data_IF_245788849896
#
_entry.id   IF_245788849896
#
_cell.length_a   1.000
_cell.length_b   1.000
_cell.length_c   1.000
_cell.angle_alpha   90.00
_cell.angle_beta   90.00
_cell.angle_gamma   90.00
#
_symmetry.space_group_name_H-M   'P 1'
#
loop_
_entity.id
_entity.type
_entity.pdbx_description
1 polymer ?
#
# COMPACT_ATOMS: atom_id res chain seq x y z
N UNK A 1 26.04 -9.29 1.39
CA UNK A 1 25.45 -10.36 2.13
C UNK A 1 23.73 -9.93 1.26
N UNK A 2 23.60 -10.59 0.46
CA UNK A 2 22.48 -10.76 -0.50
C UNK A 2 21.47 -9.67 -0.76
N UNK A 3 21.86 -8.88 -2.05
CA UNK A 3 20.64 -7.68 -1.69
C UNK A 3 19.54 -8.65 -2.73
N UNK A 4 18.41 -9.39 -2.24
CA UNK A 4 17.97 -9.72 -2.97
C UNK A 4 16.86 -8.41 -3.86
N UNK A 5 17.02 -8.10 -5.10
CA UNK A 5 16.14 -7.60 -6.18
C UNK A 5 14.81 -6.90 -5.78
N UNK A 6 14.77 -6.13 -5.24
CA UNK A 6 13.18 -5.85 -4.28
C UNK A 6 12.42 -5.48 -5.96
N UNK A 7 11.65 -6.25 -6.69
CA UNK A 7 11.06 -6.38 -7.88
C UNK A 7 10.09 -5.01 -7.17
N UNK A 8 9.82 -3.85 -7.74
CA UNK A 8 9.18 -2.64 -6.98
C UNK A 8 7.34 -3.61 -7.80
N UNK A 9 6.84 -2.87 -6.67
CA UNK A 9 4.97 -3.32 -7.36
C UNK A 9 4.63 -1.93 -8.38
N UNK A 10 3.53 -2.27 -8.08
CA UNK A 10 2.57 -1.57 -8.93
C UNK A 10 2.93 -0.02 -8.77
N UNK A 11 3.21 0.32 -7.57
CA UNK A 11 3.52 2.39 -7.15
C UNK A 11 4.12 2.73 -7.98
N UNK A 12 5.15 1.85 -8.50
CA UNK A 12 6.46 2.40 -9.11
C UNK A 12 5.86 3.10 -10.49
N UNK A 13 4.84 3.21 -11.02
CA UNK A 13 3.95 3.79 -12.17
C UNK A 13 3.37 5.20 -11.70
N UNK A 14 3.28 5.14 -10.21
CA UNK A 14 2.54 6.68 -10.07
C UNK A 14 3.24 7.67 -10.00
N UNK A 15 3.10 9.19 -9.80
CA UNK A 15 3.38 10.35 -9.41
C UNK A 15 3.16 10.46 -8.22
N UNK A 16 2.77 10.17 -7.36
CA UNK A 16 2.45 10.19 -5.68
C UNK A 16 4.08 10.11 -5.51
N UNK A 17 4.97 11.03 -4.59
CA UNK A 17 6.42 11.00 -4.18
C UNK A 17 6.19 10.26 -3.10
N UNK A 18 5.09 10.07 -2.29
CA UNK A 18 4.41 8.79 -1.03
C UNK A 18 4.26 7.97 -1.55
N UNK A 19 3.62 7.48 -2.36
CA UNK A 19 3.01 5.87 -2.92
C UNK A 19 4.70 5.53 -3.54
N UNK A 20 5.69 6.31 -4.20
CA UNK A 20 6.69 5.80 -5.04
C UNK A 20 8.09 5.39 -3.98
N UNK A 21 7.84 5.71 -2.56
CA UNK A 21 8.64 5.89 -1.27
C UNK A 21 8.34 3.96 -0.84
N UNK A 22 7.23 3.87 -1.57
CA UNK A 22 6.32 2.38 -1.18
C UNK A 22 6.90 1.10 -2.38
N UNK A 23 6.94 1.49 -2.89
CA UNK A 23 7.29 0.57 -4.54
C UNK A 23 8.08 -0.27 -4.18
N UNK A 24 8.75 -0.24 -3.57
CA UNK A 24 9.87 -1.32 -3.22
C UNK A 24 9.25 -2.49 -2.07
N UNK A 25 8.34 -1.87 -1.20
CA UNK A 25 8.06 -2.49 -0.21
C UNK A 25 7.60 -4.28 -0.65
N UNK A 26 8.02 -4.94 0.62
CA UNK A 26 7.50 -6.66 0.16
C UNK A 26 6.34 -6.79 0.25
N UNK A 27 5.18 -5.86 0.88
CA UNK A 27 3.58 -5.95 0.44
C UNK A 27 3.72 -5.35 -1.29
N UNK A 28 2.83 -6.32 -1.37
CA UNK A 28 1.97 -6.43 -3.22
C UNK A 28 1.12 -5.46 -3.59
N UNK A 29 1.56 -3.85 -3.25
CA UNK A 29 0.62 -2.67 -2.94
C UNK A 29 0.10 -2.49 -4.60
N UNK A 30 -1.07 -1.86 -4.54
CA UNK A 30 -1.71 -1.82 -5.74
C UNK A 30 -2.51 -0.10 -4.99
N UNK A 31 -2.41 0.50 -5.94
CA UNK A 31 -3.23 2.20 -6.28
C UNK A 31 -4.91 2.45 -6.18
N UNK A 32 -5.00 3.11 -5.61
CA UNK A 32 -6.62 2.74 -5.47
C UNK A 32 -6.81 3.05 -6.85
N UNK A 33 -7.19 1.96 -7.59
CA UNK A 33 -7.91 2.01 -9.35
C UNK A 33 -8.58 0.39 -9.29
N UNK A 34 -9.58 0.29 -10.44
CA UNK A 34 -10.53 -0.19 -10.74
C UNK A 34 -9.32 -1.81 -10.64
N UNK A 35 -8.26 -1.98 -10.83
CA UNK A 35 -7.81 -3.54 -10.81
C UNK A 35 -7.81 -4.21 -9.41
N UNK A 36 -7.66 -3.46 -8.86
CA UNK A 36 -7.15 -3.74 -7.44
C UNK A 36 -8.72 -4.25 -6.53
N UNK A 37 -9.36 -3.76 -6.91
CA UNK A 37 -11.32 -3.95 -6.53
C UNK A 37 -11.16 -5.18 -7.39
N UNK A 38 -11.27 -5.47 -8.69
CA UNK A 38 -11.65 -6.41 -9.45
C UNK A 38 -10.60 -7.76 -9.19
N UNK A 39 -8.84 -7.69 -8.27
CA UNK A 39 -8.62 -7.95 -8.03
C UNK A 39 -9.11 -8.94 -6.39
N UNK A 40 -9.55 -8.22 -6.28
CA UNK A 40 -10.44 -8.36 -4.41
C UNK A 40 -11.72 -8.99 -4.49
N UNK A 41 -12.50 -8.67 -5.54
CA UNK A 41 -13.66 -9.57 -6.03
C UNK A 41 -13.33 -10.85 -6.98
N UNK A 42 -12.44 -10.89 -7.46
CA UNK A 42 -11.98 -12.48 -8.39
C UNK A 42 -11.01 -13.01 -7.24
N UNK A 43 -10.40 -13.08 -6.50
CA UNK A 43 -10.10 -13.76 -5.26
C UNK A 43 -10.85 -14.01 -4.06
N UNK A 44 -11.76 -13.36 -4.29
CA UNK A 44 -12.47 -13.26 -3.06
C UNK A 44 -11.91 -12.98 -1.77
N UNK A 45 -11.23 -12.01 -2.10
CA UNK A 45 -10.22 -11.17 -0.46
C UNK A 45 -10.89 -9.95 0.02
N UNK A 46 -10.75 -9.38 1.17
CA UNK A 46 -10.73 -8.15 1.66
C UNK A 46 -9.74 -7.18 1.18
N UNK A 47 -9.68 -6.27 1.37
CA UNK A 47 -9.01 -5.04 0.94
C UNK A 47 -8.34 -4.67 2.41
N UNK A 48 -7.31 -4.87 2.12
CA UNK A 48 -5.96 -3.82 3.32
C UNK A 48 -5.84 -2.30 2.58
N UNK A 49 -6.71 -1.52 3.20
CA UNK A 49 -6.39 0.19 2.78
C UNK A 49 -5.99 0.80 3.96
N UNK A 50 -4.67 1.09 2.88
CA UNK A 50 -3.53 1.86 4.10
C UNK A 50 -3.44 3.69 3.31
N UNK A 51 -4.10 4.30 4.30
CA UNK A 51 -3.80 5.80 3.84
C UNK A 51 -3.74 6.74 4.13
N UNK A 52 -2.03 7.57 3.98
CA UNK A 52 -1.69 8.12 4.38
C UNK A 52 -0.80 9.40 3.71
N UNK A 53 0.27 9.88 3.99
CA UNK A 53 1.02 11.19 3.06
C UNK A 53 2.10 11.20 3.67
N UNK A 54 3.10 12.41 3.07
CA UNK A 54 4.52 12.35 3.26
C UNK A 54 4.95 12.96 4.10
N UNK A 55 4.44 13.17 4.62
CA UNK A 55 4.86 14.56 6.41
C UNK A 55 4.28 13.62 7.43
N UNK A 56 3.76 12.93 7.58
CA UNK A 56 2.89 11.87 8.27
C UNK A 56 4.27 10.82 9.15
N UNK A 57 4.44 11.11 10.09
CA UNK A 57 4.90 10.73 11.42
C UNK A 57 4.92 8.85 11.49
N UNK A 58 4.03 8.96 11.91
CA UNK A 58 3.18 7.47 11.90
C UNK A 58 3.03 6.20 10.47
N UNK A 59 3.07 6.89 9.52
CA UNK A 59 3.13 6.22 8.45
C UNK A 59 4.93 5.45 7.71
N UNK A 60 5.70 6.44 8.20
CA UNK A 60 6.80 5.99 8.16
C UNK A 60 7.25 5.09 9.07
N UNK A 61 7.04 4.98 10.63
CA UNK A 61 7.16 4.29 11.52
C UNK A 61 6.28 2.84 11.22
N UNK A 62 4.87 2.80 10.39
CA UNK A 62 3.95 1.69 10.49
C UNK A 62 5.13 1.18 9.09
N UNK A 63 5.59 1.77 7.88
CA UNK A 63 6.46 1.56 6.74
C UNK A 63 7.45 0.84 7.52
N UNK A 64 8.42 1.16 8.06
CA UNK A 64 9.51 0.43 8.40
C UNK A 64 9.38 -0.82 9.69
N UNK A 65 8.73 -0.66 10.29
CA UNK A 65 8.71 -1.94 10.94
C UNK A 65 7.40 -2.75 10.81
N UNK A 66 6.58 -2.81 9.82
CA UNK A 66 5.36 -3.40 9.21
C UNK A 66 5.66 -3.80 7.57
N UNK A 67 5.37 -2.94 6.53
CA UNK A 67 5.39 -2.59 5.62
C UNK A 67 6.93 -2.86 4.60
N UNK A 68 7.91 -2.96 5.49
CA UNK A 68 9.09 -3.41 4.74
C UNK A 68 9.64 -4.72 5.59
N UNK A 69 8.93 -5.46 6.59
CA UNK A 69 8.88 -6.54 7.33
C UNK A 69 8.49 -7.75 5.82
N UNK A 70 9.26 -8.84 5.13
CA UNK A 70 8.93 -10.03 4.87
C UNK A 70 7.78 -10.71 5.79
N UNK A 71 7.44 -11.17 6.66
CA UNK A 71 6.76 -12.20 7.40
C UNK A 71 5.30 -11.57 7.08
N UNK A 72 5.57 -9.96 7.61
CA UNK A 72 4.28 -9.25 7.54
C UNK A 72 3.83 -8.79 6.19
N UNK A 73 4.81 -9.19 5.48
CA UNK A 73 4.54 -8.58 3.94
C UNK A 73 3.70 -10.11 3.42
N UNK A 74 3.86 -10.95 3.88
CA UNK A 74 3.53 -12.84 3.23
C UNK A 74 2.16 -12.57 3.83
N UNK A 75 2.04 -12.39 4.96
CA UNK A 75 0.75 -12.41 5.52
C UNK A 75 -0.24 -11.62 5.46
N UNK A 76 -0.03 -10.17 4.63
CA UNK A 76 -0.74 -9.17 3.83
C UNK A 76 -1.00 -10.00 2.35
N UNK A 77 -0.33 -9.95 1.48
CA UNK A 77 0.08 -10.54 0.90
C UNK A 77 -1.25 -12.05 0.08
N UNK A 78 -0.62 -12.98 1.17
CA UNK A 78 -2.09 -13.82 1.32
C UNK A 78 -2.94 -14.08 1.72
N UNK A 79 -3.76 -12.53 2.30
CA UNK A 79 -4.67 -12.95 2.72
C UNK A 79 -5.58 -11.65 2.26
N UNK A 80 -5.26 -10.52 1.92
CA UNK A 80 -5.66 -9.23 1.50
C UNK A 80 -4.86 -9.01 -0.40
N UNK A 81 -6.15 -8.07 -0.69
CA UNK A 81 -5.30 -6.81 -1.57
C UNK A 81 -5.36 -5.81 -0.85
N UNK A 82 -3.90 -5.80 -0.77
CA UNK A 82 -3.63 -4.12 -0.16
C UNK A 82 -3.55 -3.24 -1.15
N UNK A 83 -3.96 -1.89 -0.66
CA UNK A 83 -3.96 -1.10 -1.49
C UNK A 83 -3.66 0.38 -1.04
N UNK A 84 -2.66 0.91 -1.26
CA UNK A 84 -1.90 2.31 -0.85
C UNK A 84 -2.17 3.18 -1.11
N UNK A 85 -2.98 4.42 -0.59
CA UNK A 85 -3.62 5.73 -0.96
C UNK A 85 -2.85 6.69 -0.36
N UNK A 86 -2.44 7.82 -1.20
CA UNK A 86 -1.99 9.01 -0.98
C UNK A 86 -3.28 10.01 -0.35
N UNK A 87 -3.15 10.58 0.88
CA UNK A 87 -4.31 11.32 1.15
C UNK A 87 -4.50 12.91 0.54
N UNK A 88 -2.87 13.46 -0.01
CA UNK A 88 -2.98 14.76 -0.45
C UNK A 88 -3.60 15.01 -2.40
N UNK A 89 -3.54 13.16 -2.66
CA UNK A 89 -4.25 13.12 -4.11
C UNK A 89 -5.63 12.69 -3.85
N UNK A 90 -6.01 12.47 -2.86
CA UNK A 90 -7.52 11.50 -2.62
C UNK A 90 -7.84 11.86 -1.06
N UNK A 91 -8.27 13.41 -1.03
CA UNK A 91 -8.60 13.71 0.37
C UNK A 91 -9.82 13.33 0.89
N UNK A 92 -10.87 13.39 -0.33
CA UNK A 92 -12.15 12.77 0.20
C UNK A 92 -12.28 11.31 0.46
N UNK A 93 -11.90 10.75 0.04
CA UNK A 93 -11.49 9.36 0.29
C UNK A 93 -11.54 8.98 1.85
N UNK A 94 -9.92 9.83 1.81
CA UNK A 94 -9.73 10.03 3.71
C UNK A 94 -10.74 10.43 4.71
N UNK A 95 -11.24 11.38 4.79
CA UNK A 95 -12.40 12.14 4.94
C UNK A 95 -13.83 11.29 5.38
N UNK A 96 -13.63 10.07 3.77
CA UNK A 96 -14.99 9.35 3.99
C UNK A 96 -14.87 8.18 5.18
N UNK A 97 -13.22 7.74 5.51
CA UNK A 97 -12.71 6.42 6.38
C UNK A 97 -12.34 7.21 7.70
N UNK A 98 -12.32 8.75 8.16
CA UNK A 98 -12.09 9.06 9.43
C UNK A 98 -13.12 9.89 10.12
N UNK A 99 -14.42 10.03 9.57
CA UNK A 99 -15.88 10.96 9.55
C UNK A 99 -17.04 9.69 10.80
N UNK A 100 -16.57 8.54 10.41
CA UNK A 100 -17.67 7.76 11.46
C UNK A 100 -16.95 6.08 11.59
#
# INVERSE_FOLDING_TARGET
MNQSERKPNRLIDEKSPYLLQHAENPVDWYPWRNDAFAKAKNENKPIFLSVGYSTCHWCHVMERESFEDHQTALLLNANFVPVKVDREEYPDLDRLYLTF
#
